data_IF_898678114538
#
_entry.id   IF_898678114538
#
_cell.length_a   1.000
_cell.length_b   1.000
_cell.length_c   1.000
_cell.angle_alpha   90.00
_cell.angle_beta   90.00
_cell.angle_gamma   90.00
#
_symmetry.space_group_name_H-M   'P 1'
#
loop_
_entity.id
_entity.type
_entity.pdbx_description
1 polymer ?
#
# COMPACT_ATOMS: atom_id res chain seq x y z
N UNK A 1 -45.64 -43.04 4.06
CA UNK A 1 -45.75 -41.17 4.42
C UNK A 1 -44.08 -41.35 4.85
N UNK A 2 -43.18 -41.40 3.72
CA UNK A 2 -42.05 -41.21 4.72
C UNK A 2 -41.12 -41.14 3.31
N UNK A 3 -41.27 -41.00 2.39
CA UNK A 3 -40.41 -40.46 1.09
C UNK A 3 -40.20 -38.90 1.26
N UNK A 4 -41.23 -37.93 1.49
CA UNK A 4 -41.65 -36.93 1.04
C UNK A 4 -40.63 -35.76 2.08
N UNK A 5 -40.32 -36.15 3.35
CA UNK A 5 -39.48 -35.19 4.09
C UNK A 5 -38.28 -35.20 3.72
N UNK A 6 -37.97 -36.54 2.80
CA UNK A 6 -36.48 -36.15 2.69
C UNK A 6 -35.58 -34.86 1.15
N UNK A 7 -36.50 -34.39 0.33
CA UNK A 7 -36.54 -33.50 -0.71
C UNK A 7 -36.54 -31.83 0.03
N UNK A 8 -37.42 -31.99 0.90
CA UNK A 8 -37.46 -30.18 1.82
C UNK A 8 -35.88 -29.99 2.47
N UNK A 9 -35.37 -31.30 2.85
CA UNK A 9 -34.10 -30.65 3.69
C UNK A 9 -32.43 -30.57 2.35
N UNK A 10 -33.02 -31.02 1.08
CA UNK A 10 -32.09 -30.96 0.40
C UNK A 10 -32.24 -29.85 -0.51
N UNK A 11 -32.92 -28.88 -0.18
CA UNK A 11 -32.75 -27.24 -0.92
C UNK A 11 -32.48 -26.54 0.60
N UNK A 12 -32.59 -26.05 1.75
CA UNK A 12 -32.12 -25.56 2.62
C UNK A 12 -30.15 -25.32 2.74
N UNK A 13 -29.34 -25.98 2.20
CA UNK A 13 -28.23 -25.97 2.17
C UNK A 13 -27.15 -24.96 1.07
N UNK A 14 -28.00 -24.53 0.45
CA UNK A 14 -27.32 -23.11 -0.65
C UNK A 14 -27.63 -21.69 -0.57
N UNK A 15 -27.48 -21.57 1.40
CA UNK A 15 -27.21 -19.87 1.42
C UNK A 15 -25.19 -19.86 0.79
N UNK A 16 -25.66 -19.09 -0.11
CA UNK A 16 -24.29 -18.77 -0.82
C UNK A 16 -24.56 -17.33 0.40
N UNK A 17 -23.25 -17.11 1.12
CA UNK A 17 -22.67 -16.37 1.69
C UNK A 17 -22.44 -15.33 0.92
N UNK A 18 -23.70 -14.19 0.81
CA UNK A 18 -22.94 -13.02 0.50
C UNK A 18 -22.19 -12.33 0.91
N UNK A 19 -21.07 -12.43 0.15
CA UNK A 19 -19.42 -11.81 0.62
C UNK A 19 -20.04 -10.38 0.93
N UNK A 20 -19.88 -9.87 2.52
CA UNK A 20 -20.73 -8.89 3.19
C UNK A 20 -19.06 -7.80 2.92
N UNK A 21 -19.98 -6.73 2.19
CA UNK A 21 -18.83 -5.58 2.27
C UNK A 21 -19.66 -4.35 3.00
N UNK A 22 -18.52 -3.93 4.04
CA UNK A 22 -18.75 -3.25 5.70
C UNK A 22 -17.89 -1.77 4.60
N UNK A 23 -18.84 -0.92 4.61
CA UNK A 23 -17.97 0.71 4.55
C UNK A 23 -18.08 1.35 5.53
N UNK A 24 -16.94 1.49 6.51
CA UNK A 24 -16.88 1.75 8.08
C UNK A 24 -16.53 3.64 7.99
N UNK A 25 -17.23 4.39 8.75
CA UNK A 25 -16.04 5.68 9.69
C UNK A 25 -15.22 5.37 10.60
N UNK A 26 -14.31 6.06 10.82
CA UNK A 26 -13.29 6.08 12.05
C UNK A 26 -14.03 5.55 13.14
N UNK A 27 -15.14 5.76 13.71
CA UNK A 27 -15.72 5.08 14.51
C UNK A 27 -16.17 4.07 14.55
N UNK A 28 -16.42 3.19 13.49
CA UNK A 28 -16.86 2.15 13.07
C UNK A 28 -18.09 2.25 12.33
N UNK A 29 -19.45 2.95 12.76
CA UNK A 29 -20.32 3.45 12.24
C UNK A 29 -20.34 2.87 10.38
N UNK A 30 -21.50 2.29 10.19
CA UNK A 30 -21.89 2.13 8.53
C UNK A 30 -21.59 3.61 7.78
N UNK A 31 -21.31 3.82 6.64
CA UNK A 31 -21.02 4.51 5.64
C UNK A 31 -21.41 4.76 4.63
N UNK A 32 -21.08 5.11 3.76
CA UNK A 32 -20.60 5.20 2.01
C UNK A 32 -19.22 6.56 1.91
N UNK A 33 -18.96 5.62 0.68
CA UNK A 33 -17.54 6.09 -0.16
C UNK A 33 -17.38 7.81 -0.11
N UNK A 34 -18.16 7.70 -0.71
CA UNK A 34 -18.68 9.68 -0.85
C UNK A 34 -18.82 10.18 0.26
N UNK A 35 -19.69 9.52 1.25
CA UNK A 35 -19.59 10.65 2.34
C UNK A 35 -18.31 10.77 3.55
N UNK A 36 -17.61 9.44 3.36
CA UNK A 36 -16.43 9.30 3.93
C UNK A 36 -15.14 10.21 3.39
N UNK A 37 -15.25 10.03 2.61
CA UNK A 37 -14.29 11.43 2.00
C UNK A 37 -14.58 12.46 1.89
N UNK A 38 -15.60 13.04 1.65
CA UNK A 38 -16.34 14.46 1.86
C UNK A 38 -16.30 14.72 3.73
N UNK A 39 -15.94 13.82 4.33
CA UNK A 39 -16.23 13.88 5.79
C UNK A 39 -14.80 14.30 6.27
N UNK A 40 -14.01 13.19 6.11
CA UNK A 40 -12.47 13.07 6.22
C UNK A 40 -11.61 13.46 5.02
N UNK A 41 -11.56 14.56 4.37
CA UNK A 41 -10.28 14.70 3.47
C UNK A 41 -9.06 14.38 4.16
N UNK A 42 -8.85 14.34 4.92
CA UNK A 42 -7.07 14.30 5.65
C UNK A 42 -6.82 12.64 5.84
N UNK A 43 -7.73 11.95 5.83
CA UNK A 43 -7.82 10.64 6.08
C UNK A 43 -7.78 9.45 4.27
N UNK A 44 -7.34 8.26 4.66
CA UNK A 44 -6.64 7.04 3.88
C UNK A 44 -8.23 5.75 3.81
N UNK A 45 -8.27 5.41 3.10
CA UNK A 45 -8.92 4.05 3.76
C UNK A 45 -8.54 2.55 3.60
N UNK A 46 -8.36 2.17 5.00
CA UNK A 46 -7.76 1.10 4.94
C UNK A 46 -8.50 -0.45 5.03
N UNK A 47 -7.93 -1.37 4.32
CA UNK A 47 -8.74 -2.49 3.24
C UNK A 47 -8.57 -3.55 4.42
N UNK A 48 -9.53 -4.13 5.01
CA UNK A 48 -9.17 -5.91 5.10
C UNK A 48 -10.20 -6.77 4.88
N UNK A 49 -9.29 -8.01 5.15
CA UNK A 49 -10.42 -9.11 4.46
C UNK A 49 -10.47 -9.98 5.78
N UNK A 50 -12.12 -10.17 6.36
CA UNK A 50 -12.20 -10.67 7.53
C UNK A 50 -12.32 -12.69 7.30
N UNK A 51 -11.92 -12.93 8.14
CA UNK A 51 -12.21 -14.34 7.78
C UNK A 51 -13.82 -15.54 7.60
N UNK A 52 -14.96 -14.55 7.32
CA UNK A 52 -15.81 -15.13 6.49
C UNK A 52 -15.93 -14.55 5.63
N UNK A 53 -14.55 -14.19 4.83
CA UNK A 53 -14.44 -13.74 3.21
C UNK A 53 -15.25 -12.36 3.67
N UNK A 54 -15.76 -11.60 4.39
CA UNK A 54 -16.41 -10.46 4.38
C UNK A 54 -15.32 -8.76 4.20
N UNK A 55 -15.57 -8.27 3.49
CA UNK A 55 -14.28 -6.75 3.01
C UNK A 55 -15.05 -5.70 3.88
N UNK A 56 -13.95 -4.99 4.52
CA UNK A 56 -14.09 -3.96 5.18
C UNK A 56 -13.24 -2.76 4.55
N UNK A 57 -13.49 -2.13 4.22
CA UNK A 57 -13.28 -0.31 4.23
C UNK A 57 -13.27 0.53 4.98
N UNK A 58 -12.44 0.91 5.85
CA UNK A 58 -12.58 1.87 6.76
C UNK A 58 -11.41 2.97 6.78
N UNK A 59 -12.43 4.25 6.58
CA UNK A 59 -11.63 5.67 6.66
C UNK A 59 -11.29 5.46 8.51
N UNK A 60 -9.43 5.23 8.55
CA UNK A 60 -9.20 5.19 9.36
C UNK A 60 -7.73 5.70 9.54
N UNK A 61 -6.46 5.01 8.75
CA UNK A 61 -5.53 5.64 8.46
C UNK A 61 -5.26 7.63 8.02
N UNK A 62 -4.65 8.23 9.54
CA UNK A 62 -4.14 9.90 8.16
C UNK A 62 -3.46 9.66 6.87
N UNK A 63 -3.98 10.85 6.38
CA UNK A 63 -3.08 10.44 4.85
C UNK A 63 -1.72 10.37 4.86
N UNK A 64 -1.09 11.47 5.83
CA UNK A 64 -0.03 11.85 6.04
C UNK A 64 0.89 11.77 7.12
N UNK A 65 1.73 11.19 7.19
CA UNK A 65 2.67 10.92 8.58
C UNK A 65 4.00 10.96 8.54
N UNK A 66 4.81 11.74 9.80
CA UNK A 66 5.68 12.02 9.57
C UNK A 66 6.45 10.79 10.89
N UNK A 67 8.39 10.70 10.57
CA UNK A 67 8.76 10.11 11.50
C UNK A 67 9.95 10.68 11.48
N UNK A 68 10.99 10.31 12.60
CA UNK A 68 12.22 10.28 13.09
C UNK A 68 12.84 9.55 13.24
N UNK A 69 13.72 9.02 12.40
CA UNK A 69 14.23 7.48 12.37
C UNK A 69 15.80 7.28 12.30
N UNK A 70 16.28 6.27 12.75
CA UNK A 70 17.57 6.06 12.79
C UNK A 70 17.80 5.88 10.96
N UNK A 71 18.86 6.43 10.33
CA UNK A 71 18.69 6.31 8.90
C UNK A 71 19.84 4.86 8.77
N UNK A 72 20.71 4.69 9.93
CA UNK A 72 21.12 3.38 9.37
C UNK A 72 20.73 1.93 9.62
N UNK A 73 19.66 2.07 10.56
CA UNK A 73 18.40 1.14 10.67
C UNK A 73 18.08 0.71 9.37
N UNK A 74 17.01 1.88 8.70
CA UNK A 74 16.51 1.66 7.57
C UNK A 74 17.37 1.73 6.59
N UNK A 75 18.40 1.60 6.35
CA UNK A 75 19.30 1.39 4.87
C UNK A 75 19.31 0.16 5.26
N UNK A 76 20.14 -0.38 6.42
CA UNK A 76 20.21 -1.95 6.87
C UNK A 76 19.04 -2.62 6.34
N UNK A 77 17.81 -2.20 6.41
CA UNK A 77 16.87 -3.48 6.07
C UNK A 77 16.54 -2.50 4.40
N UNK A 78 16.61 -1.87 4.18
CA UNK A 78 16.99 -1.14 2.87
C UNK A 78 17.62 -2.34 1.99
N UNK A 79 18.97 -2.86 2.47
CA UNK A 79 20.14 -3.36 1.85
C UNK A 79 19.72 -4.71 1.77
N UNK A 80 19.13 -5.47 3.09
CA UNK A 80 18.45 -6.87 2.50
C UNK A 80 17.86 -7.19 1.83
N UNK A 81 16.60 -6.11 0.86
CA UNK A 81 15.74 -6.41 0.22
C UNK A 81 15.72 -5.52 -1.14
N UNK A 82 17.22 -5.10 -1.18
CA UNK A 82 18.20 -4.41 -2.43
C UNK A 82 19.33 -4.38 -2.45
N UNK A 83 19.85 -5.10 -3.37
CA UNK A 83 21.42 -5.59 -3.14
C UNK A 83 22.18 -4.83 -3.81
N UNK A 84 22.01 -3.18 -4.30
CA UNK A 84 22.78 -2.81 -5.03
C UNK A 84 23.81 -1.82 -3.66
N UNK A 85 24.42 -0.91 -4.11
CA UNK A 85 25.24 -0.06 -3.33
C UNK A 85 24.70 1.17 -2.81
N UNK A 86 24.77 1.30 -2.02
CA UNK A 86 23.69 2.48 -1.28
C UNK A 86 24.53 3.44 -0.71
N UNK A 87 24.32 4.60 -1.39
CA UNK A 87 25.69 5.88 -0.74
C UNK A 87 24.16 6.14 0.34
N UNK A 88 25.32 6.62 1.31
CA UNK A 88 24.83 7.38 2.16
C UNK A 88 23.94 8.52 2.08
N UNK A 89 23.92 9.56 1.21
CA UNK A 89 23.43 10.12 0.37
C UNK A 89 22.12 10.05 0.22
N UNK A 90 21.85 9.07 -0.44
CA UNK A 90 20.50 9.05 -1.13
C UNK A 90 19.25 8.92 -0.05
N UNK A 91 18.36 9.50 -0.91
CA UNK A 91 16.89 9.70 -0.55
C UNK A 91 16.24 8.73 -1.28
N UNK A 92 15.46 8.08 -0.62
CA UNK A 92 14.35 6.84 -0.98
C UNK A 92 13.57 7.23 -1.11
N UNK A 93 12.46 6.78 -2.48
CA UNK A 93 10.90 6.96 -2.61
C UNK A 93 10.65 5.64 -2.48
N UNK A 94 9.62 5.22 -1.58
CA UNK A 94 9.11 3.70 -1.38
C UNK A 94 8.09 3.94 -1.75
N UNK A 95 7.35 3.27 -2.84
CA UNK A 95 5.92 2.58 -3.01
C UNK A 95 5.55 1.65 -2.79
N UNK A 96 4.52 1.47 -1.47
CA UNK A 96 4.48 0.26 -0.60
C UNK A 96 3.38 -0.15 -1.01
N UNK A 97 3.42 -1.28 -1.46
CA UNK A 97 2.15 -2.74 -2.12
C UNK A 97 1.91 -3.55 -0.69
N UNK A 98 0.40 -3.51 -0.36
CA UNK A 98 -0.21 -4.31 0.88
C UNK A 98 -0.38 -5.49 0.25
N UNK A 99 -0.42 -6.70 1.20
CA UNK A 99 -1.38 -7.62 0.59
C UNK A 99 -3.05 -7.59 1.08
N UNK A 100 -3.63 -7.76 0.28
CA UNK A 100 -4.51 -8.08 -0.10
C UNK A 100 -5.21 -6.70 -0.72
N UNK A 101 -4.54 -5.96 -1.26
CA UNK A 101 -4.85 -4.66 -1.74
C UNK A 101 -5.68 -5.00 -3.39
N UNK A 102 -7.27 -4.69 -3.42
CA UNK A 102 -7.77 -5.12 -4.27
C UNK A 102 -7.80 -4.24 -4.82
N UNK A 103 -6.87 -3.45 -5.47
CA UNK A 103 -6.39 -2.20 -6.19
C UNK A 103 -5.89 -2.66 -7.58
N UNK A 104 -4.65 -3.50 -7.06
CA UNK A 104 -3.36 -4.08 -7.73
C UNK A 104 -3.85 -5.56 -7.90
N UNK A 105 -4.37 -6.07 -6.92
CA UNK A 105 -3.95 -7.77 -6.78
C UNK A 105 -5.53 -8.12 -7.20
N UNK A 106 -5.35 -9.62 -7.19
CA UNK A 106 -6.65 -10.65 -7.12
C UNK A 106 -6.41 -11.19 -6.06
N UNK A 107 -7.90 -12.05 -5.18
CA UNK A 107 -7.37 -12.84 -4.46
C UNK A 107 -6.41 -13.67 -3.90
N UNK A 108 -6.20 -14.15 -4.97
CA UNK A 108 -4.64 -14.79 -4.98
C UNK A 108 -3.29 -14.08 -4.49
N UNK A 109 -3.45 -12.48 -4.19
CA UNK A 109 -2.27 -11.74 -4.57
C UNK A 109 -1.50 -11.61 -5.67
N UNK A 110 -1.87 -11.91 -6.78
CA UNK A 110 -1.47 -12.04 -8.11
C UNK A 110 -1.82 -10.40 -8.81
N UNK A 111 -1.00 -9.71 -9.43
CA UNK A 111 -1.18 -8.42 -10.17
C UNK A 111 -2.05 -8.57 -10.78
N UNK A 112 -3.37 -7.69 -11.52
CA UNK A 112 -3.86 -7.20 -11.94
C UNK A 112 -4.08 -7.01 -13.47
N UNK A 113 -3.15 -6.52 -13.73
CA UNK A 113 -2.08 -6.01 -14.94
C UNK A 113 -2.10 -6.87 -16.18
N UNK A 114 -2.81 -7.69 -16.41
CA UNK A 114 -3.22 -8.22 -17.63
C UNK A 114 -1.82 -8.10 -18.65
N UNK A 115 -2.34 -6.32 -19.32
CA UNK A 115 -1.73 -6.27 -20.39
C UNK A 115 -0.20 -5.41 -19.90
N UNK A 116 0.27 -5.27 -18.96
CA UNK A 116 1.29 -4.82 -18.55
C UNK A 116 1.20 -3.04 -18.59
N UNK A 117 -0.11 -3.05 -18.79
CA UNK A 117 0.17 -0.90 -19.08
C UNK A 117 0.30 -0.43 -17.92
N UNK A 118 0.18 -1.28 -16.45
CA UNK A 118 0.08 0.02 -15.33
C UNK A 118 1.38 -0.05 -15.02
N UNK A 119 2.13 -1.19 -15.29
CA UNK A 119 3.82 -1.89 -14.90
C UNK A 119 4.54 -0.81 -15.88
N UNK A 120 4.31 -0.67 -16.82
CA UNK A 120 4.99 -0.01 -17.93
C UNK A 120 5.08 1.69 -17.47
N UNK A 121 3.60 2.24 -17.09
CA UNK A 121 3.65 3.35 -16.46
C UNK A 121 4.49 3.53 -15.34
N UNK A 122 4.13 2.67 -14.17
CA UNK A 122 4.73 3.14 -13.10
C UNK A 122 6.36 3.15 -13.17
N UNK A 123 7.16 1.90 -13.99
CA UNK A 123 8.56 2.03 -14.31
C UNK A 123 8.71 3.30 -15.58
N UNK A 124 7.73 3.75 -16.12
CA UNK A 124 8.50 4.94 -16.88
C UNK A 124 8.21 6.24 -16.14
N UNK A 125 7.40 6.22 -14.62
CA UNK A 125 7.22 7.62 -14.00
C UNK A 125 8.90 7.24 -13.13
N UNK A 126 9.01 5.84 -12.30
CA UNK A 126 10.68 5.98 -11.47
C UNK A 126 11.35 6.75 -12.68
N UNK A 127 12.04 6.23 -14.15
CA UNK A 127 12.75 6.97 -14.38
C UNK A 127 12.61 8.13 -14.65
N UNK A 128 11.44 8.98 -15.03
CA UNK A 128 11.51 10.09 -14.90
C UNK A 128 11.81 10.91 -13.79
N UNK A 129 11.28 10.50 -12.71
CA UNK A 129 11.37 10.88 -11.42
C UNK A 129 12.77 11.24 -10.96
N UNK A 130 13.69 10.05 -11.03
CA UNK A 130 15.17 9.79 -10.91
C UNK A 130 16.00 10.30 -11.92
N UNK A 131 15.59 10.94 -13.16
CA UNK A 131 15.88 11.63 -14.08
C UNK A 131 15.81 13.06 -13.58
N UNK A 132 15.02 13.45 -13.06
CA UNK A 132 14.75 15.12 -12.29
C UNK A 132 15.82 14.99 -11.49
N UNK A 133 15.32 14.07 -10.38
CA UNK A 133 16.45 14.14 -9.24
C UNK A 133 17.51 12.60 -8.78
N UNK A 134 18.55 13.18 -9.26
CA UNK A 134 19.97 11.99 -9.34
C UNK A 134 19.77 11.38 -7.69
N UNK A 135 19.69 12.35 -6.81
CA UNK A 135 20.03 11.66 -5.23
C UNK A 135 18.87 11.01 -4.90
N UNK A 136 17.78 10.21 -5.65
CA UNK A 136 16.56 9.89 -5.22
C UNK A 136 16.51 8.56 -5.96
N UNK A 137 16.32 7.37 -4.84
CA UNK A 137 16.19 6.17 -5.61
C UNK A 137 14.58 5.77 -5.75
N UNK A 138 14.14 5.12 -6.11
CA UNK A 138 12.29 4.58 -6.30
C UNK A 138 12.37 2.93 -6.12
N UNK A 139 12.23 2.47 -5.42
CA UNK A 139 11.81 1.24 -5.09
C UNK A 139 10.33 1.14 -5.13
N UNK A 140 9.36 -0.02 -5.64
CA UNK A 140 8.47 -0.87 -5.48
C UNK A 140 8.88 -1.64 -4.58
N UNK A 141 8.54 -1.71 -2.99
CA UNK A 141 7.91 -2.45 -2.23
C UNK A 141 7.00 -3.35 -1.90
N UNK A 142 7.06 -4.69 -1.90
CA UNK A 142 6.18 -5.77 -2.14
C UNK A 142 5.79 -6.00 -0.53
N UNK A 143 4.79 -6.37 0.51
CA UNK A 143 4.58 -7.10 1.21
C UNK A 143 4.43 -8.51 1.09
N UNK A 144 5.02 -9.07 1.61
CA UNK A 144 5.67 -10.60 2.31
C UNK A 144 4.23 -11.97 1.33
N UNK A 145 4.12 -12.41 0.46
CA UNK A 145 3.46 -13.07 -0.11
C UNK A 145 2.71 -12.55 -1.08
N UNK A 146 2.92 -11.44 -1.59
CA UNK A 146 2.45 -11.69 -2.71
C UNK A 146 3.50 -12.04 -4.40
N UNK A 147 2.65 -12.31 -4.79
CA UNK A 147 3.39 -12.81 -6.43
C UNK A 147 3.69 -11.88 -7.47
N UNK A 148 5.18 -11.88 -7.29
CA UNK A 148 5.28 -10.65 -8.03
C UNK A 148 6.41 -11.61 -9.80
N UNK A 149 6.43 -12.47 -9.63
CA UNK A 149 6.80 -13.40 -11.08
C UNK A 149 6.23 -12.27 -12.06
N UNK A 150 5.41 -11.62 -12.63
CA UNK A 150 4.88 -11.26 -13.64
C UNK A 150 6.21 -9.49 -13.76
N UNK A 151 6.36 -9.30 -12.96
CA UNK A 151 7.01 -7.99 -13.05
C UNK A 151 9.04 -8.15 -13.06
N UNK A 152 9.14 -9.62 -12.80
CA UNK A 152 9.91 -10.31 -13.46
C UNK A 152 11.28 -9.50 -12.42
N UNK A 153 12.33 -9.94 -13.05
CA UNK A 153 14.06 -9.51 -12.20
C UNK A 153 14.33 -8.36 -12.48
N UNK A 154 13.59 -7.56 -12.08
CA UNK A 154 13.61 -5.82 -11.93
C UNK A 154 14.11 -5.80 -10.90
N UNK A 155 15.22 -4.95 -10.60
CA UNK A 155 16.29 -4.55 -9.48
C UNK A 155 15.33 -3.53 -8.23
N UNK A 156 14.45 -2.42 -9.22
CA UNK A 156 13.62 -2.02 -8.26
C UNK A 156 12.11 -2.52 -7.52
N UNK A 157 12.25 -3.48 -8.01
CA UNK A 157 10.63 -4.62 -7.59
C UNK A 157 11.61 -5.34 -6.33
N UNK A 158 10.92 -5.29 -4.98
CA UNK A 158 11.43 -6.02 -4.03
C UNK A 158 10.70 -6.51 -3.13
N UNK A 159 10.59 -7.56 -2.77
CA UNK A 159 9.65 -7.92 -0.89
C UNK A 159 10.31 -7.39 0.02
N UNK A 160 9.61 -7.18 0.87
CA UNK A 160 9.72 -6.47 2.56
C UNK A 160 9.62 -7.81 3.13
N UNK A 161 10.87 -8.57 3.10
CA UNK A 161 10.92 -10.55 3.67
C UNK A 161 10.58 -10.37 5.03
N UNK A 162 11.06 -9.27 5.98
CA UNK A 162 11.33 -9.22 7.75
C UNK A 162 9.92 -8.30 7.94
N UNK A 163 8.80 -8.05 6.86
CA UNK A 163 7.89 -7.17 7.04
C UNK A 163 8.11 -5.78 7.63
N UNK A 164 9.65 -5.39 7.71
CA UNK A 164 9.89 -4.70 8.84
C UNK A 164 9.46 -2.91 8.31
N UNK A 165 9.48 -2.45 6.93
CA UNK A 165 8.17 -1.43 6.67
C UNK A 165 6.51 -1.47 7.20
N UNK A 166 6.28 -2.32 6.86
CA UNK A 166 5.12 -2.96 6.97
C UNK A 166 4.57 -2.79 8.59
N UNK A 167 6.14 -3.24 9.74
CA UNK A 167 5.64 -3.46 11.36
C UNK A 167 5.54 -1.87 11.81
N UNK A 168 7.00 -1.17 11.21
CA UNK A 168 7.49 0.21 11.65
C UNK A 168 6.76 1.22 11.24
N UNK A 169 6.21 1.37 10.58
CA UNK A 169 6.02 2.46 9.60
C UNK A 169 4.48 2.26 9.27
N UNK A 170 4.02 1.38 8.52
CA UNK A 170 2.70 0.96 7.51
C UNK A 170 1.67 -0.26 8.23
N UNK A 171 1.01 0.53 9.63
CA UNK A 171 0.41 -0.29 10.44
C UNK A 171 -1.07 -0.68 10.18
N UNK A 172 -1.62 0.14 8.86
CA UNK A 172 -2.76 -0.15 8.58
C UNK A 172 -2.41 -0.70 7.23
N UNK A 173 -3.23 -1.79 6.57
CA UNK A 173 -3.54 -1.93 4.80
C UNK A 173 -4.32 -1.17 3.89
N UNK A 174 -3.65 -0.02 3.42
CA UNK A 174 -4.25 0.77 2.63
C UNK A 174 -4.49 0.45 1.82
N UNK A 175 -5.76 0.48 1.06
CA UNK A 175 -6.03 0.73 -0.21
C UNK A 175 -5.67 1.54 -1.08
N UNK A 176 -5.06 1.13 -2.31
CA UNK A 176 -4.02 1.45 -3.46
C UNK A 176 -2.55 2.20 -3.04
N UNK A 177 -2.30 1.11 -1.72
CA UNK A 177 -0.84 1.44 -1.67
C UNK A 177 -0.09 2.42 -0.55
N UNK A 178 0.46 2.29 -0.20
CA UNK A 178 1.49 3.59 0.53
C UNK A 178 2.91 4.25 -0.35
N UNK A 179 2.85 5.57 0.03
CA UNK A 179 4.59 6.35 -0.22
C UNK A 179 5.09 6.50 0.91
N UNK A 180 6.50 6.00 1.25
CA UNK A 180 7.50 6.50 2.08
C UNK A 180 8.37 7.25 1.58
N UNK A 181 8.97 8.64 2.18
CA UNK A 181 10.03 9.70 1.87
C UNK A 181 11.25 9.91 2.64
N UNK A 182 11.88 8.94 2.28
CA UNK A 182 13.11 8.29 3.74
C UNK A 182 14.30 9.64 3.26
N UNK A 183 14.55 10.87 3.63
CA UNK A 183 16.00 11.15 4.19
C UNK A 183 16.86 10.44 4.84
N UNK A 184 18.53 11.27 4.13
CA UNK A 184 19.35 11.04 5.14
C UNK A 184 19.82 11.38 6.03
N UNK A 185 18.77 12.45 6.56
CA UNK A 185 19.14 13.11 8.09
C UNK A 185 17.99 12.15 9.14
N UNK A 186 17.56 11.15 8.53
CA UNK A 186 16.28 10.66 9.41
C UNK A 186 15.06 11.07 9.09
N UNK A 187 14.78 12.13 8.36
CA UNK A 187 13.61 12.33 8.25
C UNK A 187 12.59 11.15 7.43
N UNK A 188 11.62 11.13 7.65
CA UNK A 188 10.81 10.32 6.78
C UNK A 188 9.18 10.45 6.59
N UNK A 189 8.77 10.72 5.78
CA UNK A 189 7.43 10.82 5.61
C UNK A 189 6.71 9.73 4.66
N UNK A 190 5.38 9.36 5.82
CA UNK A 190 4.35 8.63 4.59
C UNK A 190 3.57 9.36 4.18
N UNK A 191 2.78 9.23 3.23
CA UNK A 191 1.49 9.07 2.44
C UNK A 191 0.67 7.99 1.90
N UNK A 192 -0.36 7.76 2.70
CA UNK A 192 -1.12 6.95 2.77
C UNK A 192 -2.07 7.03 1.60
N UNK A 193 -2.59 5.49 0.77
CA UNK A 193 -4.03 5.71 -0.13
C UNK A 193 -3.19 6.05 -1.79
N UNK A 194 -4.31 6.19 -2.13
CA UNK A 194 -4.03 6.74 -3.62
C UNK A 194 -3.64 7.73 -3.95
N UNK A 195 -2.58 7.51 -4.59
CA UNK A 195 -1.40 8.75 -4.77
C UNK A 195 -0.97 8.35 -6.37
N UNK A 196 -0.03 9.41 -7.02
CA UNK A 196 1.20 9.52 -7.88
C UNK A 196 2.19 9.55 -7.60
N UNK A 197 3.41 8.82 -7.91
CA UNK A 197 4.64 8.39 -8.08
C UNK A 197 5.46 10.31 -8.03
N UNK A 198 5.02 10.63 -9.19
CA UNK A 198 5.30 12.24 -9.52
C UNK A 198 5.20 13.23 -8.26
N UNK A 199 4.04 13.34 -8.28
CA UNK A 199 3.48 14.16 -7.44
C UNK A 199 3.91 13.67 -5.95
N UNK A 200 4.29 12.33 -5.71
CA UNK A 200 5.19 12.30 -4.30
C UNK A 200 6.64 13.10 -4.47
N UNK A 201 7.02 12.89 -5.39
CA UNK A 201 8.67 13.60 -5.90
C UNK A 201 8.37 15.40 -5.43
N UNK A 202 7.10 16.08 -5.61
CA UNK A 202 6.82 17.21 -5.10
C UNK A 202 7.46 17.48 -3.99
N UNK A 203 7.57 16.73 -3.35
CA UNK A 203 7.79 16.59 -1.90
C UNK A 203 9.26 16.71 -1.58
N UNK A 204 9.99 16.70 -2.61
CA UNK A 204 11.69 16.83 -2.56
C UNK A 204 11.67 18.32 -2.25
N UNK A 205 10.89 19.51 -2.31
CA UNK A 205 11.10 20.80 -2.73
C UNK A 205 11.54 20.87 -1.09
N UNK A 206 12.32 21.69 -1.32
CA UNK A 206 12.85 22.09 0.19
C UNK A 206 11.58 23.31 1.18
N UNK A 207 11.07 23.97 0.34
CA UNK A 207 9.78 24.50 0.85
C UNK A 207 8.59 23.79 1.32
N UNK A 208 8.40 22.62 0.85
CA UNK A 208 7.17 21.92 0.85
C UNK A 208 7.75 20.89 2.17
N UNK A 209 8.49 20.34 1.73
CA UNK A 209 9.28 19.85 3.27
C UNK A 209 9.42 20.26 4.38
N UNK A 210 9.82 21.45 4.52
CA UNK A 210 10.01 22.52 5.82
C UNK A 210 8.62 22.80 6.40
N UNK A 211 7.69 22.96 5.84
CA UNK A 211 6.40 23.03 6.09
C UNK A 211 5.76 21.56 6.54
N UNK A 212 6.11 20.67 6.16
CA UNK A 212 5.73 19.44 7.07
C UNK A 212 6.49 19.55 8.33
N UNK A 213 7.87 19.24 8.06
CA UNK A 213 9.01 19.10 9.74
C UNK A 213 8.82 20.14 10.68
N UNK A 214 9.14 21.17 10.26
CA UNK A 214 9.01 23.24 11.03
C UNK A 214 7.75 22.87 11.78
N UNK A 215 6.98 22.24 11.73
CA UNK A 215 5.53 22.36 12.54
C UNK A 215 5.94 21.83 13.78
#
# INVERSE_FOLDING_TARGET
>A
MIRLAFIVLFFSTFSTAQKKEYVLDIDGSESNFQALFKKHPNNSMEFRVKKDSGKVFQISAPKYEIYKVNHDVVLKNISKIHKEIHKDSLTYLIQYFYKDDRTFFDEENKFLDKNGSYLKFIINMKRNVEKINPHIKVLFVFEKGINISIVGNRKSFVIDEDLFFKNQFLKKSILCGSFLLIKPNGELLVRNGEYRLDKMAEHFNSEIWDAIFKQ
#
